data_IF_470947702109
#
_entry.id   IF_470947702109
#
_cell.length_a   1.000
_cell.length_b   1.000
_cell.length_c   1.000
_cell.angle_alpha   90.00
_cell.angle_beta   90.00
_cell.angle_gamma   90.00
#
_symmetry.space_group_name_H-M   'P 1'
#
loop_
_entity.id
_entity.type
_entity.pdbx_description
1 polymer ?
#
# COMPACT_ATOMS: atom_id res chain seq x y z
N UNK A 1 45.65 -27.66 56.18
CA UNK A 1 46.72 -27.80 55.31
C UNK A 1 45.93 -27.06 54.61
N UNK A 2 45.26 -25.93 53.64
CA UNK A 2 44.35 -25.47 52.48
C UNK A 2 45.37 -25.67 51.20
N UNK A 3 44.62 -26.79 50.43
CA UNK A 3 45.09 -26.62 48.91
C UNK A 3 44.05 -25.89 48.04
N UNK A 4 45.01 -24.73 47.72
CA UNK A 4 44.43 -23.46 47.17
C UNK A 4 43.82 -24.03 45.44
N UNK A 5 42.33 -23.91 45.21
CA UNK A 5 41.60 -24.29 44.19
C UNK A 5 41.55 -23.34 43.15
N UNK A 6 42.88 -22.78 42.56
CA UNK A 6 42.47 -21.60 41.21
C UNK A 6 41.50 -21.49 40.60
N UNK A 7 40.42 -21.15 41.01
CA UNK A 7 39.20 -21.19 40.25
C UNK A 7 39.64 -19.88 39.19
N UNK A 8 39.79 -20.07 37.81
CA UNK A 8 40.04 -19.62 36.94
C UNK A 8 38.60 -18.92 36.06
N UNK A 9 38.36 -17.72 36.44
CA UNK A 9 37.12 -17.17 36.07
C UNK A 9 37.31 -17.02 34.23
N UNK A 10 36.74 -17.96 34.05
CA UNK A 10 36.85 -17.68 32.18
C UNK A 10 35.08 -16.76 31.98
N UNK A 11 35.50 -15.40 32.06
CA UNK A 11 35.02 -14.26 31.53
C UNK A 11 34.44 -14.66 29.78
N UNK A 12 33.41 -15.40 29.78
CA UNK A 12 32.57 -15.46 28.24
C UNK A 12 32.35 -13.63 28.29
N UNK A 13 33.10 -12.93 27.63
CA UNK A 13 32.51 -11.60 27.14
C UNK A 13 31.77 -12.07 26.17
N UNK A 14 30.00 -11.88 26.01
CA UNK A 14 29.47 -11.62 25.08
C UNK A 14 29.79 -10.26 24.49
N UNK A 15 30.87 -10.56 23.14
CA UNK A 15 30.84 -9.37 22.08
C UNK A 15 29.87 -9.78 21.33
N UNK A 16 29.41 -8.58 21.45
CA UNK A 16 28.11 -8.52 20.01
C UNK A 16 28.59 -8.89 18.63
N UNK A 17 28.23 -10.15 17.78
CA UNK A 17 28.22 -10.56 17.19
C UNK A 17 28.22 -9.31 15.75
N UNK A 18 29.14 -9.38 15.52
CA UNK A 18 28.89 -7.70 14.29
C UNK A 18 28.94 -9.41 13.41
N UNK A 19 27.57 -8.73 12.44
CA UNK A 19 26.85 -9.46 11.27
C UNK A 19 28.33 -9.95 9.96
N UNK A 20 29.39 -9.65 10.17
CA UNK A 20 30.66 -9.52 9.57
C UNK A 20 30.68 -11.11 8.72
N UNK A 21 30.46 -10.80 7.28
CA UNK A 21 31.38 -11.97 6.21
C UNK A 21 32.51 -12.72 6.31
N UNK A 22 32.55 -13.86 6.51
CA UNK A 22 33.95 -14.59 6.81
C UNK A 22 34.32 -15.35 5.25
N UNK A 23 36.08 -15.23 5.10
CA UNK A 23 36.48 -14.98 3.69
C UNK A 23 37.45 -16.47 4.39
N UNK A 24 37.54 -17.45 3.69
CA UNK A 24 38.33 -18.51 3.74
C UNK A 24 39.41 -18.32 2.92
N UNK A 25 40.62 -18.34 3.25
CA UNK A 25 41.93 -18.29 1.83
C UNK A 25 42.39 -19.47 1.66
N UNK A 26 42.17 -20.33 0.74
CA UNK A 26 42.33 -21.70 0.66
C UNK A 26 43.89 -21.92 0.16
N UNK A 27 44.73 -20.54 0.33
CA UNK A 27 46.49 -20.73 0.36
C UNK A 27 47.20 -20.73 1.46
N UNK A 28 46.41 -20.13 2.71
CA UNK A 28 47.29 -20.41 3.71
C UNK A 28 46.58 -20.78 5.07
N UNK A 29 44.89 -21.58 4.19
CA UNK A 29 44.40 -21.93 5.25
C UNK A 29 43.76 -21.12 6.65
N UNK A 30 43.84 -20.15 6.49
CA UNK A 30 43.39 -18.82 7.47
C UNK A 30 41.73 -18.03 7.19
N UNK A 31 41.34 -18.01 8.00
CA UNK A 31 39.50 -17.25 8.11
C UNK A 31 39.95 -15.97 8.78
N UNK A 32 38.88 -15.12 7.62
CA UNK A 32 39.07 -13.90 7.88
C UNK A 32 37.63 -13.14 8.04
N UNK A 33 37.54 -11.78 8.84
CA UNK A 33 36.66 -11.52 9.11
C UNK A 33 36.77 -10.49 7.90
N UNK A 34 35.82 -9.87 7.00
CA UNK A 34 35.63 -9.19 5.93
C UNK A 34 34.84 -7.67 6.42
N UNK A 35 35.78 -6.85 6.71
CA UNK A 35 35.16 -5.40 7.47
C UNK A 35 36.04 -4.34 7.05
N UNK A 36 35.74 -2.95 7.26
CA UNK A 36 36.69 -1.84 7.28
C UNK A 36 37.80 -1.91 7.16
N UNK A 37 38.43 -2.50 8.69
CA UNK A 37 39.68 -2.58 8.57
C UNK A 37 40.60 -3.84 7.96
N UNK A 38 40.11 -4.68 7.38
CA UNK A 38 40.67 -6.06 6.55
C UNK A 38 41.93 -5.62 5.77
N UNK A 39 42.98 -6.00 6.03
CA UNK A 39 44.08 -5.80 5.19
C UNK A 39 43.62 -5.89 3.32
N UNK A 40 44.50 -5.06 2.73
CA UNK A 40 44.28 -4.83 1.39
C UNK A 40 44.05 -6.18 0.29
N UNK A 41 45.12 -6.30 1.07
CA UNK A 41 45.49 -7.94 0.01
C UNK A 41 44.41 -8.75 0.34
N UNK A 42 44.11 -9.18 1.32
CA UNK A 42 43.00 -10.12 1.86
C UNK A 42 41.86 -9.52 0.98
N UNK A 43 41.19 -8.61 1.05
CA UNK A 43 40.45 -7.67 0.38
C UNK A 43 40.45 -7.92 -1.36
N UNK A 44 41.68 -8.13 -1.48
CA UNK A 44 41.83 -8.32 -2.97
C UNK A 44 41.27 -9.55 -3.43
N UNK A 45 42.01 -10.51 -2.67
CA UNK A 45 41.82 -11.98 -2.73
C UNK A 45 40.71 -11.85 -2.53
N UNK A 46 39.74 -12.02 -1.37
CA UNK A 46 38.08 -11.85 -1.66
C UNK A 46 37.29 -11.35 -2.73
N UNK A 47 37.66 -10.15 -3.38
CA UNK A 47 37.55 -9.26 -4.59
C UNK A 47 37.58 -10.42 -5.66
N UNK A 48 38.62 -10.99 -6.09
CA UNK A 48 39.02 -11.88 -6.90
C UNK A 48 38.16 -13.59 -7.16
N UNK A 49 38.31 -13.49 -5.88
CA UNK A 49 37.38 -15.30 -5.77
C UNK A 49 35.71 -14.98 -5.94
N UNK A 50 34.96 -13.96 -5.72
CA UNK A 50 33.58 -13.29 -6.02
C UNK A 50 33.45 -12.42 -7.41
N UNK A 51 34.48 -12.72 -8.09
CA UNK A 51 34.91 -12.00 -9.08
C UNK A 51 34.05 -10.58 -9.26
N UNK A 52 34.63 -9.71 -8.20
CA UNK A 52 33.83 -8.60 -8.11
C UNK A 52 35.45 -7.41 -8.38
N UNK A 53 34.23 -6.24 -8.76
CA UNK A 53 35.45 -5.47 -8.82
C UNK A 53 35.84 -4.11 -8.12
N UNK A 54 34.71 -4.09 -6.99
CA UNK A 54 35.14 -3.12 -5.73
C UNK A 54 34.32 -3.85 -4.44
N UNK A 55 34.55 -3.20 -3.35
CA UNK A 55 33.32 -4.02 -2.05
C UNK A 55 32.84 -2.35 -1.74
N UNK A 56 32.06 -2.11 -1.23
CA UNK A 56 31.54 -1.51 -0.16
C UNK A 56 31.11 -2.08 1.16
N UNK A 57 31.56 -1.12 2.72
CA UNK A 57 30.98 -2.11 3.72
C UNK A 57 29.29 -0.53 4.08
N UNK A 58 28.59 -1.47 4.74
CA UNK A 58 27.42 -0.16 4.93
C UNK A 58 27.78 0.27 6.32
N UNK A 59 27.42 1.39 5.94
CA UNK A 59 27.75 2.26 7.43
C UNK A 59 26.78 2.02 8.67
N UNK A 60 25.95 1.80 8.52
CA UNK A 60 24.91 0.82 9.04
C UNK A 60 25.83 -0.47 9.78
N UNK A 61 26.11 -0.47 10.83
CA UNK A 61 27.07 -2.12 11.41
C UNK A 61 25.90 -3.12 12.46
N UNK A 62 24.59 -2.28 12.40
CA UNK A 62 24.10 -3.26 12.78
C UNK A 62 22.62 -4.08 11.85
N UNK A 63 23.20 -3.21 10.49
CA UNK A 63 22.57 -4.22 10.13
C UNK A 63 22.82 -5.25 9.19
N UNK A 64 21.99 -6.24 8.33
CA UNK A 64 22.06 -7.61 8.22
C UNK A 64 22.61 -7.87 6.46
N UNK A 65 22.82 -6.26 6.29
CA UNK A 65 23.62 -6.71 4.86
C UNK A 65 24.97 -5.88 5.13
N UNK A 66 25.60 -5.80 5.52
CA UNK A 66 27.28 -5.25 6.10
C UNK A 66 27.95 -4.70 5.26
N UNK A 67 27.78 -5.25 3.79
CA UNK A 67 28.41 -5.47 2.83
C UNK A 67 27.73 -5.36 1.55
N UNK A 68 28.55 -4.85 0.34
CA UNK A 68 27.83 -4.95 -1.25
C UNK A 68 29.15 -4.80 -1.69
N UNK A 69 29.07 -5.82 -3.17
CA UNK A 69 30.06 -6.25 -3.89
C UNK A 69 30.24 -5.52 -5.27
N UNK A 70 30.53 -4.86 -6.08
CA UNK A 70 30.51 -4.29 -7.13
C UNK A 70 30.91 -5.38 -8.49
N UNK A 71 30.00 -6.69 -9.09
CA UNK A 71 30.25 -6.99 -9.88
C UNK A 71 30.70 -7.17 -11.22
N UNK A 72 31.42 -7.76 -12.07
CA UNK A 72 31.75 -7.33 -13.55
C UNK A 72 31.03 -6.30 -14.19
N UNK A 73 29.77 -6.40 -14.41
CA UNK A 73 28.89 -5.48 -15.12
C UNK A 73 28.82 -4.04 -14.10
N UNK A 74 29.77 -4.09 -13.42
CA UNK A 74 29.71 -2.75 -12.23
C UNK A 74 28.06 -2.55 -11.39
N UNK A 75 27.08 -3.48 -11.33
CA UNK A 75 26.33 -3.04 -10.31
C UNK A 75 26.85 -3.78 -9.41
N UNK A 76 26.27 -3.22 -7.86
CA UNK A 76 26.57 -3.83 -6.92
C UNK A 76 24.88 -4.83 -6.29
N UNK A 77 25.66 -5.96 -5.96
CA UNK A 77 24.91 -7.09 -4.78
C UNK A 77 25.43 -6.91 -3.33
N UNK A 78 24.04 -7.27 -3.16
CA UNK A 78 24.21 -7.54 -1.22
C UNK A 78 24.83 -8.66 -1.08
N UNK A 79 25.44 -8.75 0.31
CA UNK A 79 25.87 -9.40 1.06
C UNK A 79 24.89 -9.73 2.40
N UNK A 80 24.05 -11.37 2.86
CA UNK A 80 23.05 -10.89 3.68
C UNK A 80 23.69 -11.78 4.84
N UNK A 81 23.95 -11.55 5.68
CA UNK A 81 25.17 -12.21 6.49
C UNK A 81 23.42 -13.29 7.80
N UNK A 82 22.45 -13.21 7.61
CA UNK A 82 22.17 -14.12 7.93
C UNK A 82 22.24 -15.31 7.55
N UNK A 83 21.86 -15.17 5.64
CA UNK A 83 22.20 -16.16 4.95
C UNK A 83 23.96 -16.76 4.56
N UNK A 84 24.76 -15.86 5.09
CA UNK A 84 25.87 -15.91 5.21
C UNK A 84 26.55 -16.03 3.57
N UNK A 85 25.61 -15.31 2.54
CA UNK A 85 25.51 -15.38 1.03
C UNK A 85 25.57 -14.19 0.87
N UNK A 86 25.74 -14.03 -1.01
CA UNK A 86 25.44 -12.80 -1.96
C UNK A 86 23.89 -13.11 -2.02
N UNK A 87 22.94 -12.28 -1.85
CA UNK A 87 21.74 -12.47 -2.90
C UNK A 87 21.69 -11.78 -3.88
N UNK A 88 20.65 -11.88 -4.66
CA UNK A 88 20.15 -11.36 -6.15
C UNK A 88 21.41 -11.62 -7.04
N UNK A 89 22.48 -12.52 -7.08
CA UNK A 89 23.36 -12.65 -7.62
C UNK A 89 23.13 -12.62 -9.57
N UNK A 90 21.79 -13.26 -10.00
CA UNK A 90 21.20 -13.40 -11.17
C UNK A 90 20.64 -11.52 -11.24
N UNK A 91 20.04 -11.32 -10.47
CA UNK A 91 19.62 -10.31 -10.91
C UNK A 91 20.48 -8.76 -11.18
N UNK A 92 21.53 -9.09 -10.37
CA UNK A 92 22.57 -7.96 -10.24
C UNK A 92 23.48 -8.23 -11.73
N UNK A 93 22.90 -9.07 -12.52
CA UNK A 93 23.35 -9.02 -14.14
C UNK A 93 22.80 -7.86 -14.64
N UNK A 94 21.27 -7.59 -14.26
CA UNK A 94 20.42 -6.07 -14.63
C UNK A 94 20.26 -5.26 -13.72
N UNK A 95 20.13 -5.15 -12.42
CA UNK A 95 20.24 -4.32 -11.13
C UNK A 95 21.65 -3.84 -10.65
N UNK A 96 21.03 -3.29 -9.94
CA UNK A 96 22.14 -2.63 -8.73
C UNK A 96 21.60 -2.11 -7.63
N UNK A 97 22.13 -2.64 -6.70
CA UNK A 97 21.32 -2.47 -5.03
C UNK A 97 21.30 -1.24 -4.54
N UNK A 98 20.46 -0.64 -3.68
CA UNK A 98 21.55 0.02 -2.42
C UNK A 98 21.69 -0.45 -1.20
N UNK A 99 22.20 -0.14 -0.12
CA UNK A 99 21.98 -0.93 1.21
C UNK A 99 20.82 -0.18 1.41
N UNK A 100 19.64 -1.27 2.60
CA UNK A 100 18.82 -0.73 3.19
C UNK A 100 19.09 0.17 4.10
N UNK A 101 18.20 1.18 4.08
CA UNK A 101 18.42 2.74 5.20
C UNK A 101 17.71 2.27 6.49
N UNK A 102 17.96 2.62 7.33
CA UNK A 102 16.95 2.27 8.68
C UNK A 102 15.36 2.16 8.85
N UNK A 103 14.68 2.92 7.67
CA UNK A 103 13.55 2.95 7.77
C UNK A 103 13.22 1.80 7.03
N UNK A 104 14.15 0.89 6.02
CA UNK A 104 13.50 -0.11 4.87
C UNK A 104 14.12 -0.77 5.20
N UNK A 105 15.08 -1.52 6.39
CA UNK A 105 15.65 -2.21 7.06
C UNK A 105 14.47 -2.89 7.89
N UNK A 106 13.56 -2.29 8.79
CA UNK A 106 12.32 -2.59 9.43
C UNK A 106 11.89 -3.81 8.62
N UNK A 107 11.36 -3.26 7.37
CA UNK A 107 10.79 -4.81 6.66
C UNK A 107 11.51 -5.12 5.65
N UNK A 108 12.81 -5.27 5.80
CA UNK A 108 13.42 -6.14 4.82
C UNK A 108 13.52 -5.70 3.59
N UNK A 109 13.01 -4.47 2.97
CA UNK A 109 13.14 -3.57 1.86
C UNK A 109 14.23 -3.06 1.31
N UNK A 110 14.70 -2.59 0.17
CA UNK A 110 15.66 -1.82 -0.34
C UNK A 110 15.32 -1.36 -1.90
N UNK A 111 16.19 -0.70 -2.30
CA UNK A 111 15.93 -0.13 -3.47
C UNK A 111 16.97 -1.18 -4.85
N UNK A 112 16.52 -0.89 -5.61
CA UNK A 112 17.45 -1.72 -6.96
C UNK A 112 17.57 -0.47 -7.82
N UNK A 113 18.22 -0.54 -9.09
CA UNK A 113 18.62 0.45 -9.94
C UNK A 113 18.64 0.09 -11.05
N UNK A 114 18.10 0.27 -12.33
CA UNK A 114 18.19 -0.22 -13.43
C UNK A 114 17.31 1.22 -14.63
N UNK A 115 18.36 1.37 -15.67
CA UNK A 115 18.46 1.92 -16.60
C UNK A 115 17.94 3.32 -16.24
N UNK A 116 18.22 3.67 -15.11
CA UNK A 116 17.65 5.21 -14.43
C UNK A 116 16.31 5.12 -13.71
N UNK A 117 16.30 3.91 -13.42
CA UNK A 117 15.16 4.31 -12.68
C UNK A 117 15.11 3.25 -11.49
N UNK A 118 14.48 3.59 -10.82
CA UNK A 118 14.22 3.05 -9.02
C UNK A 118 13.05 2.05 -8.97
N UNK A 119 13.77 0.26 -8.17
CA UNK A 119 12.65 -0.05 -7.98
C UNK A 119 12.41 -0.94 -5.92
N UNK A 120 11.74 -1.28 -5.68
CA UNK A 120 11.67 -1.74 -4.42
C UNK A 120 12.04 -3.16 -4.47
N UNK A 121 12.74 -3.24 -3.72
CA UNK A 121 12.72 -5.18 -3.82
C UNK A 121 12.81 -5.32 -2.24
N UNK A 122 11.75 -6.66 -2.12
CA UNK A 122 12.08 -7.57 -0.64
C UNK A 122 13.49 -8.28 -0.69
N UNK A 123 14.24 -7.85 0.32
CA UNK A 123 15.10 -9.06 0.38
C UNK A 123 15.61 -9.91 1.43
N UNK A 124 13.60 -10.23 2.45
CA UNK A 124 13.65 -11.74 2.54
C UNK A 124 13.39 -12.53 1.44
N UNK A 125 12.25 -12.54 0.70
CA UNK A 125 11.74 -13.41 -0.53
C UNK A 125 12.73 -12.91 -1.57
N UNK A 126 13.89 -11.98 -1.65
CA UNK A 126 14.53 -12.13 -2.52
C UNK A 126 13.60 -11.66 -4.22
N UNK A 127 12.84 -10.83 -3.96
CA UNK A 127 11.88 -10.21 -4.76
C UNK A 127 11.91 -8.95 -5.29
N UNK A 128 12.09 -8.32 -6.57
CA UNK A 128 12.33 -7.23 -7.46
C UNK A 128 11.06 -7.14 -7.82
N UNK A 129 10.20 -6.32 -7.08
CA UNK A 129 8.48 -5.45 -7.84
C UNK A 129 9.33 -4.57 -8.79
N UNK A 130 9.19 -5.39 -10.20
CA UNK A 130 9.37 -4.48 -11.36
C UNK A 130 8.64 -4.18 -12.11
N UNK A 131 7.02 -4.15 -11.47
CA UNK A 131 5.78 -3.82 -12.01
C UNK A 131 5.87 -2.14 -11.64
N UNK A 132 6.42 -1.83 -10.87
CA UNK A 132 6.69 0.01 -10.07
C UNK A 132 7.91 0.60 -9.98
N UNK A 133 8.38 1.15 -10.77
CA UNK A 133 9.11 2.13 -11.03
C UNK A 133 8.75 3.44 -10.63
N UNK A 134 9.60 4.27 -9.92
CA UNK A 134 9.82 5.61 -9.18
C UNK A 134 11.09 6.08 -9.03
N UNK A 135 10.74 7.62 -9.06
CA UNK A 135 11.88 8.45 -9.23
C UNK A 135 12.81 9.09 -7.76
N UNK A 136 11.44 9.05 -7.25
CA UNK A 136 11.70 9.57 -5.33
C UNK A 136 10.23 8.26 -4.92
N UNK A 137 10.79 8.32 -3.38
CA UNK A 137 9.68 7.46 -2.44
C UNK A 137 9.61 8.14 -1.36
N UNK A 138 8.74 8.09 -0.53
CA UNK A 138 8.64 8.61 1.35
C UNK A 138 8.13 7.12 1.96
N UNK A 139 8.48 6.61 2.49
CA UNK A 139 7.57 5.66 3.51
C UNK A 139 6.86 6.60 4.35
N UNK A 140 6.21 5.76 4.98
CA UNK A 140 5.01 6.02 5.38
C UNK A 140 4.95 4.73 6.61
N UNK A 141 5.16 5.44 8.09
CA UNK A 141 5.57 4.59 8.92
C UNK A 141 4.44 4.37 10.63
N UNK A 142 3.97 3.55 10.99
CA UNK A 142 3.25 3.47 11.88
C UNK A 142 4.13 3.04 12.92
N UNK A 143 3.81 3.53 14.14
CA UNK A 143 4.36 3.26 15.38
C UNK A 143 2.95 2.24 16.23
N UNK A 144 3.56 1.28 16.53
CA UNK A 144 2.53 -0.15 17.70
C UNK A 144 3.80 -0.03 18.85
N UNK A 145 2.38 -0.02 19.80
CA UNK A 145 3.20 -0.94 21.08
C UNK A 145 2.75 -2.37 21.32
N UNK A 146 3.39 -3.15 21.06
CA UNK A 146 3.74 -4.87 21.22
C UNK A 146 4.20 -5.08 22.38
N UNK A 147 3.60 -5.96 22.86
CA UNK A 147 4.16 -6.58 24.16
C UNK A 147 4.94 -8.11 23.93
N UNK A 148 5.69 -7.88 24.50
CA UNK A 148 7.02 -9.31 25.14
C UNK A 148 6.94 -9.76 26.18
N UNK A 149 7.67 -10.82 26.63
CA UNK A 149 7.89 -11.15 27.46
C UNK A 149 9.59 -10.87 28.08
N UNK A 150 9.72 -10.34 29.00
CA UNK A 150 10.87 -10.00 29.30
C UNK A 150 11.87 -11.70 29.77
N UNK A 151 13.09 -11.32 29.95
CA UNK A 151 13.71 -12.88 30.79
C UNK A 151 12.89 -13.14 31.93
N UNK A 152 12.28 -12.85 32.77
CA UNK A 152 11.71 -12.73 34.09
C UNK A 152 10.35 -13.67 33.72
N UNK A 153 9.38 -13.43 32.58
CA UNK A 153 8.34 -13.71 31.70
C UNK A 153 7.17 -12.39 31.87
N UNK A 154 7.97 -11.55 31.93
CA UNK A 154 6.88 -10.53 32.64
C UNK A 154 6.67 -9.65 31.29
N UNK A 155 5.37 -9.60 31.01
CA UNK A 155 5.11 -8.60 29.93
C UNK A 155 5.35 -6.97 30.10
N UNK A 156 6.13 -6.95 28.82
CA UNK A 156 6.85 -5.41 28.64
C UNK A 156 6.11 -5.07 27.16
N UNK A 157 5.89 -3.27 27.67
CA UNK A 157 5.74 -2.85 26.44
C UNK A 157 6.89 -2.50 25.48
N UNK A 158 7.13 -2.33 24.33
CA UNK A 158 7.95 -2.49 23.37
C UNK A 158 7.32 -1.51 22.21
N UNK A 159 8.25 -0.40 21.75
CA UNK A 159 7.25 0.27 20.45
C UNK A 159 8.35 -0.20 19.21
N UNK A 160 7.43 -0.38 18.55
CA UNK A 160 7.60 -1.21 17.13
C UNK A 160 6.92 0.10 15.80
N UNK A 161 7.75 0.51 15.33
CA UNK A 161 8.13 0.86 14.34
C UNK A 161 7.63 0.12 13.12
N UNK A 162 6.88 0.04 12.07
CA UNK A 162 6.66 -0.39 10.40
C UNK A 162 6.12 0.38 9.78
N UNK A 163 6.52 -0.12 8.18
CA UNK A 163 6.14 0.46 7.30
C UNK A 163 4.97 0.06 6.68
N UNK A 164 3.89 1.02 6.96
CA UNK A 164 2.30 0.74 6.59
C UNK A 164 2.38 0.53 4.89
N UNK A 165 2.84 1.78 4.25
CA UNK A 165 2.62 2.03 2.89
C UNK A 165 3.89 2.66 2.85
N UNK A 166 3.76 2.87 1.26
CA UNK A 166 4.54 4.05 0.77
C UNK A 166 4.53 4.75 -0.73
N UNK A 167 4.84 5.91 -0.03
CA UNK A 167 4.55 7.15 -0.99
C UNK A 167 5.49 7.06 -2.26
N UNK A 168 5.24 7.04 -3.45
CA UNK A 168 6.39 6.91 -4.43
C UNK A 168 5.50 8.10 -5.53
N UNK A 169 6.69 8.45 -6.08
CA UNK A 169 6.61 9.71 -7.03
C UNK A 169 7.13 9.18 -8.53
N UNK A 170 6.14 9.55 -9.59
CA UNK A 170 6.80 9.09 -11.05
C UNK A 170 6.00 10.11 -12.05
N UNK A 171 6.77 10.90 -12.71
CA UNK A 171 6.45 12.02 -13.41
C UNK A 171 6.14 13.38 -12.70
N UNK A 172 6.77 13.09 -11.67
CA UNK A 172 6.39 14.71 -11.06
C UNK A 172 5.31 14.45 -10.18
N UNK A 173 4.44 13.21 -10.25
CA UNK A 173 3.41 13.52 -9.62
C UNK A 173 3.38 11.94 -8.46
N UNK A 174 2.77 11.99 -7.28
CA UNK A 174 2.81 11.22 -6.06
C UNK A 174 1.56 10.17 -5.98
N UNK A 175 1.93 8.85 -6.02
CA UNK A 175 0.94 7.56 -5.79
C UNK A 175 1.48 6.85 -4.70
N UNK A 176 0.38 6.16 -4.18
CA UNK A 176 0.49 5.38 -3.23
C UNK A 176 0.93 3.76 -3.25
N UNK A 177 1.87 2.93 -2.61
CA UNK A 177 1.74 1.52 -2.76
C UNK A 177 1.90 1.02 -1.34
N UNK A 178 0.68 -0.09 -1.14
CA UNK A 178 0.25 -0.57 0.20
C UNK A 178 0.86 -2.29 -0.35
N UNK A 179 1.64 -2.57 0.83
CA UNK A 179 2.44 -3.64 1.00
C UNK A 179 1.49 -5.10 1.46
N UNK A 180 1.07 -5.68 1.07
CA UNK A 180 0.77 -7.22 0.88
C UNK A 180 0.80 -8.45 0.47
N UNK A 181 1.81 -9.07 0.72
CA UNK A 181 2.49 -10.00 0.68
C UNK A 181 3.50 -9.51 -0.71
N UNK A 182 2.68 -8.28 -1.75
CA UNK A 182 3.51 -7.80 -2.72
C UNK A 182 3.04 -6.69 -2.61
N UNK A 183 3.68 -5.99 -4.07
CA UNK A 183 3.14 -4.36 -3.98
C UNK A 183 1.76 -3.86 -5.04
N UNK A 184 1.43 -3.33 -4.61
CA UNK A 184 0.06 -3.07 -5.25
C UNK A 184 0.15 -1.02 -5.33
N UNK A 185 -0.02 -0.43 -6.57
CA UNK A 185 -0.78 1.20 -6.82
C UNK A 185 -1.92 0.80 -6.00
N UNK A 186 -1.98 1.15 -5.12
CA UNK A 186 -3.43 1.54 -4.24
C UNK A 186 -3.59 2.88 -4.68
N UNK A 187 -2.96 3.53 -4.76
CA UNK A 187 -3.97 5.51 -5.66
C UNK A 187 -2.79 5.99 -6.27
N UNK A 188 -3.23 5.97 -7.85
CA UNK A 188 -2.76 6.46 -8.66
C UNK A 188 -1.57 7.59 -8.66
N UNK A 189 -0.93 8.26 -9.44
CA UNK A 189 -0.06 9.22 -9.73
C UNK A 189 -0.79 10.22 -10.11
N UNK A 190 -1.65 11.04 -9.03
CA UNK A 190 -2.17 12.31 -9.36
C UNK A 190 -2.31 13.07 -8.48
N UNK A 191 -1.38 13.06 -7.04
CA UNK A 191 -0.71 14.13 -6.04
C UNK A 191 0.38 15.03 -6.47
N UNK A 192 0.17 16.09 -5.94
CA UNK A 192 1.20 16.91 -6.05
C UNK A 192 1.89 16.81 -5.28
N UNK A 193 1.85 16.79 -3.85
CA UNK A 193 2.66 16.40 -2.65
C UNK A 193 1.98 14.59 -2.03
N UNK A 194 3.38 13.90 -1.03
CA UNK A 194 2.91 13.47 -0.87
C UNK A 194 2.20 13.30 0.49
N UNK A 195 1.83 14.32 0.90
CA UNK A 195 0.95 14.35 2.30
C UNK A 195 -0.65 15.20 1.99
N UNK A 196 -1.08 14.89 0.10
CA UNK A 196 -1.93 15.21 -0.27
C UNK A 196 -2.62 13.51 -0.79
N UNK A 197 -2.33 12.19 -0.35
CA UNK A 197 -2.31 11.32 -0.74
C UNK A 197 -3.07 10.70 0.02
N UNK A 198 -4.72 10.09 0.07
CA UNK A 198 -5.44 9.09 1.28
C UNK A 198 -4.56 8.69 1.75
N UNK A 199 -5.01 8.15 2.99
CA UNK A 199 -4.70 6.99 3.69
C UNK A 199 -4.70 5.55 2.94
N UNK A 200 -3.60 4.74 3.32
CA UNK A 200 -3.93 3.39 2.64
C UNK A 200 -4.99 2.81 3.06
N UNK A 201 -5.69 1.45 2.06
CA UNK A 201 -6.82 1.28 2.39
C UNK A 201 -6.75 0.08 3.92
N UNK A 202 -5.83 -0.41 3.96
CA UNK A 202 -5.28 -1.52 4.50
C UNK A 202 -6.04 -2.51 3.92
N UNK A 203 -6.61 -2.81 2.81
CA UNK A 203 -6.85 -4.03 2.05
C UNK A 203 -5.97 -5.01 2.23
N UNK A 204 -6.01 -6.38 1.26
CA UNK A 204 -5.86 -7.84 1.78
C UNK A 204 -5.37 -7.72 0.05
N UNK A 205 -4.29 -8.37 -0.41
CA UNK A 205 -3.76 -8.34 -1.89
C UNK A 205 -4.85 -8.49 -2.76
N UNK A 206 -6.02 -9.46 -2.35
CA UNK A 206 -6.73 -9.73 -3.46
C UNK A 206 -7.91 -8.64 -3.70
N UNK A 207 -7.88 -7.39 -2.89
CA UNK A 207 -8.77 -6.43 -3.10
C UNK A 207 -8.22 -5.52 -3.83
N UNK A 208 -6.41 -5.54 -3.29
CA UNK A 208 -5.42 -4.63 -4.15
C UNK A 208 -5.38 -4.79 -5.63
N UNK A 209 -5.27 -6.05 -5.65
CA UNK A 209 -4.87 -6.85 -7.06
C UNK A 209 -6.61 -6.18 -7.88
N UNK A 210 -8.02 -6.78 -7.19
CA UNK A 210 -8.50 -6.03 -7.86
C UNK A 210 -8.57 -4.56 -8.38
N UNK A 211 -8.34 -4.01 -7.63
CA UNK A 211 -8.41 -2.46 -7.85
C UNK A 211 -7.48 -2.07 -9.07
N UNK A 212 -6.25 -2.95 -9.48
CA UNK A 212 -5.83 -2.60 -10.29
C UNK A 212 -5.89 -2.83 -11.46
N UNK A 213 -6.69 -4.45 -11.47
CA UNK A 213 -7.17 -4.69 -12.23
C UNK A 213 -8.13 -4.23 -13.26
N UNK A 214 -9.07 -3.50 -12.32
CA UNK A 214 -10.46 -2.63 -12.40
C UNK A 214 -9.79 -1.17 -12.94
N UNK A 215 -8.72 -0.54 -12.62
CA UNK A 215 -7.84 0.74 -13.53
C UNK A 215 -7.74 0.20 -14.74
N UNK A 216 -6.97 -0.47 -14.64
CA UNK A 216 -6.58 -1.23 -16.28
C UNK A 216 -7.23 -1.58 -17.27
N UNK A 217 -8.07 -2.84 -17.02
CA UNK A 217 -9.59 -3.13 -17.93
C UNK A 217 -10.44 -2.49 -18.37
N UNK A 218 -10.85 -1.16 -17.35
CA UNK A 218 -12.03 -0.40 -17.06
C UNK A 218 -11.47 1.04 -18.00
N UNK A 219 -9.98 1.03 -17.97
CA UNK A 219 -9.17 2.65 -18.57
C UNK A 219 -9.37 3.71 -17.41
N UNK A 220 -9.49 3.09 -15.91
CA UNK A 220 -9.78 4.09 -15.36
C UNK A 220 -8.29 5.51 -14.62
N UNK A 221 -8.77 6.40 -14.57
CA UNK A 221 -7.64 7.30 -14.10
C UNK A 221 -7.65 7.71 -12.72
N UNK A 222 -9.26 7.26 -11.92
CA UNK A 222 -9.54 7.56 -10.21
C UNK A 222 -9.62 6.43 -9.86
N UNK A 223 -9.79 5.73 -8.98
CA UNK A 223 -10.71 4.48 -8.47
C UNK A 223 -10.76 5.07 -6.85
N UNK A 224 -11.77 4.86 -6.54
CA UNK A 224 -12.65 5.28 -5.12
C UNK A 224 -13.44 4.60 -4.49
N UNK A 225 -12.62 3.73 -3.17
CA UNK A 225 -13.56 2.76 -2.32
C UNK A 225 -15.10 3.26 -1.61
N UNK A 226 -15.87 2.44 -1.36
CA UNK A 226 -17.59 3.12 -1.33
C UNK A 226 -17.79 1.82 0.27
N UNK A 227 -16.89 1.25 0.15
CA UNK A 227 -16.77 0.62 1.39
C UNK A 227 -15.21 -0.07 2.07
N UNK A 228 -15.75 -0.31 3.40
CA UNK A 228 -14.57 -0.49 4.22
C UNK A 228 -14.03 -2.14 3.77
N UNK A 229 -14.95 -3.21 2.77
CA UNK A 229 -14.37 -4.18 2.90
C UNK A 229 -14.02 -4.27 1.15
N UNK A 230 -13.57 -3.25 0.74
CA UNK A 230 -12.69 -3.55 -0.85
C UNK A 230 -13.75 -3.85 -1.64
N UNK A 231 -14.89 -4.25 -1.63
CA UNK A 231 -16.15 -5.05 -2.83
C UNK A 231 -16.47 -4.08 -3.53
N UNK A 232 -17.00 -2.59 -3.06
CA UNK A 232 -17.57 -1.44 -3.65
C UNK A 232 -16.64 -0.18 -4.39
N UNK A 233 -16.86 -0.15 -5.49
CA UNK A 233 -16.04 1.23 -5.81
C UNK A 233 -17.18 2.09 -6.88
N UNK A 234 -16.55 3.13 -6.45
CA UNK A 234 -16.30 4.54 -7.37
C UNK A 234 -15.31 4.15 -8.94
N UNK A 235 -15.67 4.56 -10.17
CA UNK A 235 -14.40 4.67 -10.96
C UNK A 235 -14.96 5.40 -11.97
N UNK A 236 -13.86 6.42 -12.09
CA UNK A 236 -13.51 7.22 -13.36
C UNK A 236 -12.86 7.08 -14.36
N UNK A 237 -13.18 6.94 -15.65
CA UNK A 237 -13.40 7.26 -17.02
C UNK A 237 -11.62 8.05 -17.48
N UNK A 238 -10.83 7.61 -17.74
CA UNK A 238 -9.82 8.30 -18.15
C UNK A 238 -10.12 9.17 -19.20
N UNK A 239 -10.87 8.99 -20.73
CA UNK A 239 -11.31 9.70 -21.29
C UNK A 239 -12.68 10.68 -21.63
N UNK A 240 -13.34 10.13 -21.00
CA UNK A 240 -14.64 10.57 -20.60
C UNK A 240 -14.64 11.62 -19.12
N UNK A 241 -14.01 11.17 -18.59
CA UNK A 241 -13.60 11.56 -17.26
C UNK A 241 -15.20 11.52 -16.27
N UNK A 242 -16.17 10.86 -17.00
CA UNK A 242 -17.41 10.02 -16.52
C UNK A 242 -17.24 8.96 -15.32
N UNK A 243 -17.81 8.62 -14.21
CA UNK A 243 -18.27 8.11 -13.16
C UNK A 243 -18.93 7.18 -13.57
N UNK A 244 -18.93 5.58 -13.20
CA UNK A 244 -19.35 3.86 -12.66
C UNK A 244 -19.30 3.69 -11.73
N UNK A 245 -19.96 2.72 -11.19
CA UNK A 245 -19.80 1.97 -10.06
C UNK A 245 -19.57 0.38 -10.65
N UNK A 246 -18.80 -0.13 -9.62
CA UNK A 246 -17.58 -1.71 -9.83
C UNK A 246 -18.26 -2.49 -8.49
N UNK A 247 -18.45 -3.27 -8.45
CA UNK A 247 -18.87 -4.71 -6.89
C UNK A 247 -17.93 -5.81 -7.90
N UNK A 248 -17.76 -6.72 -7.01
CA UNK A 248 -17.52 -7.87 -7.19
C UNK A 248 -16.16 -8.62 -6.04
N UNK A 249 -16.17 -9.81 -6.47
CA UNK A 249 -15.06 -10.56 -5.51
C UNK A 249 -13.69 -10.92 -6.12
N UNK A 250 -13.13 -10.38 -6.07
CA UNK A 250 -12.20 -10.68 -7.32
C UNK A 250 -11.80 -9.88 -8.65
N UNK A 251 -13.13 -10.32 -9.38
CA UNK A 251 -13.66 -9.62 -10.59
C UNK A 251 -14.70 -9.35 -10.47
N UNK A 252 -14.40 -7.78 -10.67
CA UNK A 252 -15.50 -6.57 -10.55
C UNK A 252 -16.60 -6.40 -12.22
N UNK A 253 -17.50 -6.57 -11.15
CA UNK A 253 -18.60 -6.39 -12.61
C UNK A 253 -18.74 -4.68 -12.35
N UNK A 254 -19.80 -4.23 -13.37
CA UNK A 254 -19.97 -3.02 -14.01
C UNK A 254 -21.55 -2.69 -13.72
N UNK A 255 -22.11 -2.65 -12.24
CA UNK A 255 -23.25 -2.10 -11.78
C UNK A 255 -23.65 -0.81 -11.88
N UNK A 256 -22.98 0.02 -12.59
CA UNK A 256 -23.79 1.28 -12.58
C UNK A 256 -22.72 1.97 -13.84
N UNK A 257 -23.77 1.95 -14.92
CA UNK A 257 -22.60 2.39 -16.22
C UNK A 257 -21.60 3.93 -15.82
N UNK A 258 -20.42 3.93 -16.44
CA UNK A 258 -19.73 5.03 -16.29
C UNK A 258 -19.88 6.19 -17.34
N UNK A 259 -21.17 7.08 -17.06
CA UNK A 259 -21.68 7.97 -18.13
C UNK A 259 -22.23 8.94 -17.29
N UNK A 260 -21.84 9.13 -16.03
CA UNK A 260 -22.31 9.89 -15.14
C UNK A 260 -21.15 11.04 -14.53
N UNK A 261 -21.54 12.28 -14.73
CA UNK A 261 -20.57 13.50 -13.45
C UNK A 261 -19.87 13.02 -12.70
N UNK A 262 -20.78 12.91 -12.07
CA UNK A 262 -20.84 12.73 -9.76
C UNK A 262 -21.76 11.23 -10.05
N UNK A 263 -20.90 10.40 -8.91
CA UNK A 263 -22.02 9.87 -8.18
C UNK A 263 -21.62 10.43 -6.98
N UNK A 264 -22.78 10.06 -5.78
CA UNK A 264 -22.98 10.03 -4.37
C UNK A 264 -23.02 8.74 -4.20
N UNK A 265 -22.50 8.33 -3.42
CA UNK A 265 -22.78 6.72 -2.52
C UNK A 265 -23.41 7.27 -1.34
N UNK A 266 -24.79 7.06 -0.53
CA UNK A 266 -25.54 7.22 0.35
C UNK A 266 -25.40 6.08 1.35
N UNK A 267 -24.68 5.62 2.32
CA UNK A 267 -24.13 4.79 3.05
C UNK A 267 -25.48 4.78 4.47
N UNK A 268 -26.26 4.18 4.98
CA UNK A 268 -26.52 4.10 6.01
C UNK A 268 -28.34 2.88 5.66
N UNK A 269 -29.39 3.46 6.45
CA UNK A 269 -30.69 2.66 6.49
C UNK A 269 -31.42 2.35 4.94
N UNK A 270 -30.90 2.83 4.31
CA UNK A 270 -31.69 2.61 2.64
C UNK A 270 -29.91 3.60 1.60
N UNK A 271 -29.55 2.55 1.50
CA UNK A 271 -28.39 2.72 0.17
C UNK A 271 -28.98 2.92 -0.96
N UNK A 272 -28.24 3.98 -1.72
CA UNK A 272 -28.81 4.21 -3.15
C UNK A 272 -27.43 4.92 -3.61
N UNK A 273 -27.50 4.83 -4.91
CA UNK A 273 -26.43 5.89 -5.61
C UNK A 273 -26.92 7.15 -6.45
N UNK A 274 -27.08 7.93 -5.78
CA UNK A 274 -27.17 9.03 -6.76
C UNK A 274 -26.00 9.42 -7.31
N UNK A 275 -27.08 9.93 -9.04
CA UNK A 275 -25.86 10.09 -10.04
C UNK A 275 -26.43 11.53 -11.01
N UNK A 276 -25.31 12.26 -11.44
CA UNK A 276 -25.61 13.35 -11.64
C UNK A 276 -25.62 13.09 -13.53
N UNK A 277 -26.24 13.77 -14.08
CA UNK A 277 -26.09 13.89 -16.02
C UNK A 277 -26.79 15.09 -16.20
N UNK A 278 -25.55 16.19 -16.99
CA UNK A 278 -26.10 17.55 -17.35
C UNK A 278 -27.27 18.31 -16.46
N UNK A 279 -26.54 18.45 -14.85
CA UNK A 279 -27.12 19.31 -14.12
C UNK A 279 -28.52 18.67 -13.52
N UNK A 280 -28.52 17.75 -14.22
CA UNK A 280 -29.59 16.79 -13.62
C UNK A 280 -29.71 15.70 -12.42
N UNK A 281 -30.76 15.03 -11.44
CA UNK A 281 -30.13 14.21 -10.76
C UNK A 281 -31.08 12.94 -11.07
N UNK A 282 -30.74 11.58 -10.84
CA UNK A 282 -31.51 10.55 -10.97
C UNK A 282 -30.85 9.37 -9.81
N UNK A 283 -31.46 8.38 -9.69
CA UNK A 283 -30.24 7.01 -8.66
C UNK A 283 -30.84 5.99 -9.06
N UNK A 284 -30.05 5.18 -8.79
CA UNK A 284 -29.86 3.65 -8.26
C UNK A 284 -30.01 3.31 -7.26
N UNK A 285 -30.98 2.22 -6.87
CA UNK A 285 -31.06 1.29 -5.71
C UNK A 285 -30.12 0.76 -5.57
N UNK A 286 -30.26 0.20 -4.09
CA UNK A 286 -28.91 -0.79 -2.96
C UNK A 286 -28.54 -2.04 -4.34
N UNK A 287 -29.74 -2.38 -5.27
CA UNK A 287 -29.82 -3.47 -6.35
C UNK A 287 -28.67 -3.33 -7.26
N UNK A 288 -28.57 -1.89 -7.69
CA UNK A 288 -27.99 -1.35 -8.67
C UNK A 288 -29.35 -1.19 -9.58
N UNK A 289 -30.54 -0.77 -9.60
CA UNK A 289 -30.93 -0.79 -10.70
C UNK A 289 -31.74 0.41 -10.59
N UNK A 290 -31.82 0.84 -11.67
CA UNK A 290 -31.65 2.19 -11.97
C UNK A 290 -33.88 2.96 -11.83
N UNK A 291 -33.48 3.37 -10.81
CA UNK A 291 -35.07 3.86 -10.40
C UNK A 291 -35.63 5.18 -11.44
N UNK A 292 -34.71 6.28 -11.04
CA UNK A 292 -34.70 7.31 -12.10
C UNK A 292 -34.04 7.00 -12.44
N UNK A 293 -34.11 7.64 -13.80
CA UNK A 293 -33.06 8.56 -15.02
C UNK A 293 -32.70 10.14 -14.35
N UNK A 294 -31.70 10.48 -14.72
CA UNK A 294 -31.52 12.07 -14.50
C UNK A 294 -32.29 13.05 -15.31
N UNK A 295 -33.59 13.83 -14.19
CA UNK A 295 -34.64 14.38 -15.02
C UNK A 295 -35.15 14.98 -13.76
N UNK A 296 -34.78 15.05 -12.20
CA UNK A 296 -34.83 16.07 -10.92
C UNK A 296 -33.56 17.23 -10.78
N UNK A 297 -34.29 18.53 -10.55
CA UNK A 297 -33.86 19.38 -9.78
C UNK A 297 -32.59 18.93 -8.64
N UNK A 298 -32.85 18.34 -7.94
CA UNK A 298 -32.52 17.74 -6.40
C UNK A 298 -33.21 16.72 -5.70
N UNK A 299 -32.12 15.78 -5.09
CA UNK A 299 -32.46 14.76 -4.29
C UNK A 299 -32.08 14.72 -2.66
N UNK A 300 -33.10 14.02 -2.23
CA UNK A 300 -32.85 14.13 -0.42
C UNK A 300 -33.29 12.75 0.07
N UNK A 301 -32.17 12.16 0.35
CA UNK A 301 -32.77 10.85 1.55
C UNK A 301 -33.32 11.27 2.67
N UNK A 302 -34.60 10.77 3.25
CA UNK A 302 -35.70 11.85 3.56
C UNK A 302 -36.09 11.02 4.74
N UNK A 303 -35.68 10.69 5.65
CA UNK A 303 -35.55 10.39 7.10
C UNK A 303 -37.13 10.59 7.47
N UNK A 304 -38.50 9.45 7.36
CA UNK A 304 -39.50 9.48 8.23
C UNK A 304 -39.50 8.55 9.47
N UNK A 305 -40.96 8.88 10.39
CA UNK A 305 -40.69 8.35 11.58
C UNK A 305 -40.57 6.83 11.66
N UNK A 306 -40.90 5.67 10.72
CA UNK A 306 -40.13 4.63 11.08
C UNK A 306 -39.66 3.91 9.81
N UNK A 307 -39.38 4.82 8.61
CA UNK A 307 -38.92 4.09 7.26
C UNK A 307 -37.72 5.41 6.41
N UNK A 308 -37.86 5.28 5.37
CA UNK A 308 -37.06 6.33 4.51
C UNK A 308 -38.02 6.51 3.08
N UNK A 309 -37.73 7.91 2.94
CA UNK A 309 -37.95 8.03 1.24
C UNK A 309 -37.01 8.78 0.49
N UNK A 310 -37.34 8.68 -0.49
CA UNK A 310 -36.18 9.72 -1.23
C UNK A 310 -37.34 10.88 -1.86
N UNK A 311 -36.68 12.08 -1.12
CA UNK A 311 -37.36 13.04 -1.89
C UNK A 311 -36.88 13.90 -3.26
N UNK A 312 -37.49 13.77 -4.19
CA UNK A 312 -37.51 13.96 -5.35
C UNK A 312 -37.88 15.65 -5.63
N UNK A 313 -36.99 16.60 -6.55
CA UNK A 313 -37.51 18.17 -6.86
C UNK A 313 -37.71 17.96 -8.15
N UNK A 314 -38.99 18.43 -8.80
CA UNK A 314 -39.25 18.56 -9.79
C UNK A 314 -40.26 20.22 -10.00
N UNK A 315 -39.67 20.71 -11.05
CA UNK A 315 -40.66 22.06 -11.42
C UNK A 315 -40.81 22.70 -10.03
N UNK A 316 -39.21 22.98 -9.11
CA UNK A 316 -39.73 23.64 -7.88
C UNK A 316 -40.47 23.08 -6.70
N UNK A 317 -41.21 22.01 -6.64
CA UNK A 317 -41.51 21.20 -5.92
C UNK A 317 -41.25 19.91 -5.60
N UNK A 318 -40.90 19.30 -4.38
CA UNK A 318 -41.06 18.12 -3.81
C UNK A 318 -41.94 17.12 -4.00
N UNK A 319 -41.36 15.81 -4.34
CA UNK A 319 -42.08 14.07 -3.90
C UNK A 319 -41.67 13.32 -3.57
N UNK A 320 -42.22 12.93 -2.97
CA UNK A 320 -41.94 11.77 -1.42
C UNK A 320 -42.05 10.30 -2.76
N UNK A 321 -40.95 9.19 -2.71
CA UNK A 321 -41.11 7.80 -3.63
C UNK A 321 -40.24 7.31 -2.30
N UNK A 322 -40.77 5.79 -2.49
CA UNK A 322 -40.13 4.65 -2.26
C UNK A 322 -38.45 4.47 -2.93
N UNK A 323 -37.76 4.49 -1.72
CA UNK A 323 -36.31 4.23 -2.49
C UNK A 323 -35.60 3.13 -3.87
N UNK A 324 -36.61 1.77 -3.13
CA UNK A 324 -36.41 0.86 -4.11
C UNK A 324 -37.10 0.78 -5.50
N UNK A 325 -38.15 1.89 -5.32
CA UNK A 325 -39.24 1.64 -6.86
C UNK A 325 -39.51 3.14 -7.54
N UNK A 326 -39.97 3.87 -8.05
CA UNK A 326 -40.35 4.42 -8.83
C UNK A 326 -41.92 4.75 -8.39
N UNK A 327 -41.92 4.31 -7.00
CA UNK A 327 -43.90 5.02 -6.94
C UNK A 327 -43.72 5.45 -5.76
N UNK A 328 -44.33 6.42 -5.38
CA UNK A 328 -44.78 7.64 -4.96
C UNK A 328 -45.68 6.86 -3.43
N UNK A 329 -45.11 7.66 -2.11
CA UNK A 329 -45.20 6.59 -0.55
C UNK A 329 -46.29 7.93 -0.36
N UNK A 330 -46.68 9.09 -0.73
CA UNK A 330 -48.02 9.97 -0.82
C UNK A 330 -47.73 10.88 -1.87
N UNK A 331 -49.58 10.75 -2.02
CA UNK A 331 -50.08 11.95 -3.17
C UNK A 331 -49.88 13.02 -2.94
N UNK A 332 -49.70 13.70 -3.82
CA UNK A 332 -49.06 14.99 -3.98
C UNK A 332 -48.15 15.69 -4.29
N UNK A 333 -47.57 16.94 -3.58
CA UNK A 333 -46.36 17.61 -3.65
C UNK A 333 -46.29 18.82 -2.67
N UNK A 334 -44.74 19.21 -2.58
CA UNK A 334 -44.58 20.21 -1.00
C UNK A 334 -43.66 21.15 -1.48
N UNK A 335 -43.61 22.38 -1.32
CA UNK A 335 -42.42 23.37 -1.40
C UNK A 335 -41.39 23.22 -0.64
N UNK A 336 -41.56 22.92 0.67
CA UNK A 336 -40.25 22.49 1.18
C UNK A 336 -40.17 20.87 2.31
N UNK A 337 -39.29 20.12 2.41
CA UNK A 337 -39.28 19.11 2.83
C UNK A 337 -40.28 18.92 4.25
N UNK A 338 -40.69 19.90 4.77
CA UNK A 338 -41.06 19.68 6.33
C UNK A 338 -42.74 19.42 5.39
N UNK A 339 -43.26 20.34 4.71
CA UNK A 339 -44.64 20.02 4.05
C UNK A 339 -44.67 18.34 3.05
N UNK A 340 -43.70 18.03 2.97
CA UNK A 340 -43.65 16.81 2.14
C UNK A 340 -43.79 15.31 3.38
N UNK A 341 -43.21 15.96 4.54
CA UNK A 341 -43.14 15.19 5.54
C UNK A 341 -44.67 15.61 6.67
N UNK A 342 -45.57 16.42 6.29
CA UNK A 342 -47.08 16.91 6.84
C UNK A 342 -47.50 15.85 6.09
N UNK A 343 -47.81 15.72 4.66
CA UNK A 343 -48.12 14.81 3.65
C UNK A 343 -48.07 13.44 4.08
N UNK A 344 -46.95 12.55 4.43
CA UNK A 344 -46.72 12.02 4.93
C UNK A 344 -47.42 11.25 5.89
N UNK A 345 -47.29 12.48 7.37
CA UNK A 345 -48.05 12.04 8.90
C UNK A 345 -49.40 12.19 8.18
N UNK A 346 -49.97 12.42 7.25
CA UNK A 346 -51.41 12.60 7.41
C UNK A 346 -52.04 12.04 5.99
N UNK A 347 -51.41 10.78 5.34
CA UNK A 347 -51.74 10.21 4.12
C UNK A 347 -52.95 8.79 4.77
#
# INVERSE_FOLDING_TARGET
MTRDIKLFLLVVIFLNILNAQRYYDQQTGEEYEITQQTDQKIIHAFLKENKAKAIEFNPDRNSNYPLRIKNRRGNWVLYDSRQESFIFKEEGKRYSFEFPDSHLSINDLAIAHRKKKKYLVNLMEEEIFDKISFDQFKPIVAMDTLHRYNEQDELEPMISSHITSIAIQSNEKWGLVELSGEVYLSRNYLYDFPEDIPAATGFQGFQLEMMENLRKDRNLDQLVELDDNGYHFKGRKRKSKLWGVYSGEGVARNDIPAEYEKIVYHNGSSELYEVWKDGKVGYYNRMHELVFEPEFEDLVLFNLDYTYGCALKKDGKWQLYYVDAPKKMVEGQAETLEGLRELWLNR
#
